data_IF_041175873636
#
_entry.id   IF_041175873636
#
_cell.length_a   1.000
_cell.length_b   1.000
_cell.length_c   1.000
_cell.angle_alpha   90.00
_cell.angle_beta   90.00
_cell.angle_gamma   90.00
#
_symmetry.space_group_name_H-M   'P 1'
#
loop_
_entity.id
_entity.type
_entity.pdbx_description
1 polymer ?
#
# COMPACT_ATOMS: atom_id res chain seq x y z
N UNK A 1 -18.30 -8.61 -6.90
CA UNK A 1 -17.48 -9.13 -7.11
C UNK A 1 -16.28 -8.02 -7.20
N UNK A 2 -14.99 -8.48 -6.28
CA UNK A 2 -13.58 -8.35 -5.78
C UNK A 2 -12.75 -8.68 -6.77
N UNK A 3 -12.82 -7.91 -7.94
CA UNK A 3 -12.17 -7.84 -8.88
C UNK A 3 -10.65 -7.58 -8.53
N UNK A 4 -9.30 -8.84 -8.56
CA UNK A 4 -7.69 -8.54 -8.48
C UNK A 4 -7.84 -7.52 -9.37
N UNK A 5 -7.23 -6.35 -8.59
CA UNK A 5 -6.73 -5.45 -9.65
C UNK A 5 -5.56 -5.41 -9.47
N UNK A 6 -4.09 -5.47 -10.78
CA UNK A 6 -2.35 -5.20 -10.57
C UNK A 6 -2.77 -3.96 -9.81
N UNK A 7 -1.57 -3.93 -8.73
CA UNK A 7 -0.93 -2.97 -8.48
C UNK A 7 -1.10 -1.59 -9.74
N UNK A 8 -0.68 -2.16 -10.60
CA UNK A 8 -0.71 -1.62 -11.65
C UNK A 8 -1.57 -0.77 -12.13
N UNK A 9 -3.28 -1.73 -11.94
CA UNK A 9 -4.43 -1.44 -12.46
C UNK A 9 -4.76 -0.01 -11.64
N UNK A 10 -4.93 -0.68 -10.19
CA UNK A 10 -4.68 0.59 -9.13
C UNK A 10 -4.17 1.67 -9.13
N UNK A 11 -2.88 1.88 -9.61
CA UNK A 11 -2.55 3.32 -10.24
C UNK A 11 -2.37 3.27 -11.14
N UNK A 12 -2.96 3.09 -12.50
CA UNK A 12 -3.73 3.28 -13.34
C UNK A 12 -4.85 4.29 -13.14
N UNK A 13 -6.00 3.70 -12.47
CA UNK A 13 -7.25 4.22 -11.81
C UNK A 13 -6.93 5.52 -11.31
N UNK A 14 -6.02 5.05 -10.24
CA UNK A 14 -5.42 6.77 -9.37
C UNK A 14 -4.86 8.00 -10.31
N UNK A 15 -3.79 7.59 -11.08
CA UNK A 15 -3.82 8.73 -12.22
C UNK A 15 -4.56 9.09 -12.66
N UNK A 16 -6.14 8.54 -13.47
CA UNK A 16 -6.99 8.96 -13.77
C UNK A 16 -8.13 9.55 -13.37
N UNK A 17 -8.06 8.92 -12.16
CA UNK A 17 -9.02 10.25 -11.04
C UNK A 17 -7.74 11.50 -10.44
N UNK A 18 -6.86 11.44 -10.40
CA UNK A 18 -5.86 12.80 -10.30
C UNK A 18 -6.18 13.51 -11.90
N UNK A 19 -6.06 12.64 -12.76
CA UNK A 19 -6.13 13.73 -14.00
C UNK A 19 -7.59 14.56 -14.55
N UNK A 20 -8.09 13.71 -14.01
CA UNK A 20 -10.06 14.20 -14.46
C UNK A 20 -10.05 15.41 -13.31
N UNK A 21 -9.16 15.40 -11.97
CA UNK A 21 -9.37 16.16 -11.27
C UNK A 21 -8.88 17.52 -11.21
N UNK A 22 -7.42 17.08 -11.84
CA UNK A 22 -7.02 18.55 -12.24
C UNK A 22 -7.48 19.11 -13.51
N UNK A 23 -8.06 18.37 -14.45
CA UNK A 23 -9.38 18.76 -15.96
C UNK A 23 -9.81 19.52 -14.83
N UNK A 24 -10.99 18.88 -13.74
CA UNK A 24 -12.08 19.76 -13.18
C UNK A 24 -11.58 20.90 -12.17
N UNK A 25 -10.52 20.78 -11.83
CA UNK A 25 -9.90 22.62 -11.34
C UNK A 25 -9.66 23.52 -12.38
N UNK A 26 -9.82 23.55 -13.54
CA UNK A 26 -10.28 24.91 -14.41
C UNK A 26 -11.28 25.10 -14.01
N UNK A 27 -12.50 24.63 -13.75
CA UNK A 27 -13.62 24.54 -13.86
C UNK A 27 -14.00 25.78 -12.58
N UNK A 28 -13.19 24.99 -11.08
CA UNK A 28 -13.02 25.66 -10.27
C UNK A 28 -12.66 26.77 -9.89
N UNK A 29 -11.42 27.35 -11.01
CA UNK A 29 -10.57 28.70 -11.21
C UNK A 29 -11.63 29.40 -12.30
N UNK A 30 -12.08 29.04 -12.71
CA UNK A 30 -13.04 29.69 -13.76
C UNK A 30 -14.55 30.24 -13.00
N UNK A 31 -15.21 29.38 -11.93
CA UNK A 31 -16.10 29.86 -11.24
C UNK A 31 -15.72 30.75 -9.83
N UNK A 32 -14.34 30.86 -9.07
CA UNK A 32 -13.70 31.60 -8.75
C UNK A 32 -13.74 32.77 -9.41
N UNK A 33 -13.16 33.21 -10.41
CA UNK A 33 -12.92 34.60 -11.29
C UNK A 33 -14.40 34.75 -11.60
N UNK A 34 -15.54 34.38 -11.92
CA UNK A 34 -17.18 35.09 -11.57
C UNK A 34 -17.45 35.00 -10.69
N UNK A 35 -16.91 34.41 -9.53
CA UNK A 35 -17.32 35.00 -8.19
C UNK A 35 -16.97 36.03 -7.98
N UNK A 36 -15.67 36.11 -8.08
CA UNK A 36 -15.03 37.61 -7.82
C UNK A 36 -15.69 38.74 -8.68
N UNK A 37 -15.72 38.39 -9.56
CA UNK A 37 -16.35 39.39 -10.89
C UNK A 37 -17.79 40.10 -10.05
N UNK A 38 -18.46 38.91 -9.25
CA UNK A 38 -19.77 39.28 -9.07
C UNK A 38 -19.51 40.10 -7.96
N UNK A 39 -18.81 40.03 -6.76
CA UNK A 39 -18.33 40.76 -5.61
C UNK A 39 -17.67 41.96 -5.73
N UNK A 40 -17.70 42.19 -7.10
CA UNK A 40 -16.57 43.09 -7.58
C UNK A 40 -18.00 44.37 -8.40
N UNK A 41 -19.08 43.57 -8.65
CA UNK A 41 -19.98 44.33 -8.85
C UNK A 41 -21.21 45.02 -8.22
N UNK A 42 -20.56 44.47 -6.88
CA UNK A 42 -21.47 45.10 -5.50
C UNK A 42 -22.74 44.49 -5.40
N UNK A 43 -23.39 43.07 -6.32
CA UNK A 43 -24.43 42.52 -6.01
C UNK A 43 -24.46 41.22 -5.10
N UNK A 44 -24.88 41.93 -3.69
CA UNK A 44 -24.59 41.81 -2.54
C UNK A 44 -25.98 40.34 -2.34
N UNK A 45 -26.51 40.66 -3.32
CA UNK A 45 -28.37 39.45 -2.61
C UNK A 45 -27.93 38.17 -3.13
N UNK A 46 -26.91 37.52 -3.24
CA UNK A 46 -26.42 36.19 -3.14
C UNK A 46 -26.00 35.62 -2.03
N UNK A 47 -26.59 35.93 -0.32
CA UNK A 47 -26.26 35.54 0.55
C UNK A 47 -25.59 33.80 0.86
N UNK A 48 -26.26 32.69 -0.23
CA UNK A 48 -25.36 31.94 -0.19
C UNK A 48 -24.26 31.06 -0.54
N UNK A 49 -23.79 32.15 -2.00
CA UNK A 49 -22.95 32.12 -2.72
C UNK A 49 -21.01 31.77 -2.10
N UNK A 50 -21.20 32.63 -0.97
CA UNK A 50 -19.93 33.22 -0.68
C UNK A 50 -19.43 31.69 -0.14
N UNK A 51 -20.21 31.42 1.10
CA UNK A 51 -19.43 30.16 1.62
C UNK A 51 -19.23 28.60 1.06
N UNK A 52 -20.52 28.96 -0.21
CA UNK A 52 -20.49 27.76 -0.97
C UNK A 52 -19.06 27.24 -1.67
N UNK A 53 -17.93 28.83 -1.88
CA UNK A 53 -17.14 28.88 -3.04
C UNK A 53 -16.08 28.09 -1.97
N UNK A 54 -15.61 28.82 -0.80
CA UNK A 54 -14.94 28.69 -0.01
C UNK A 54 -14.74 27.16 0.26
N UNK A 55 -16.00 26.52 0.68
CA UNK A 55 -16.06 25.03 0.93
C UNK A 55 -15.31 24.09 -0.24
N UNK A 56 -15.96 24.70 -1.60
CA UNK A 56 -15.66 23.57 -2.32
C UNK A 56 -14.18 23.89 -2.84
N UNK A 57 -13.34 24.90 -2.19
CA UNK A 57 -11.95 24.90 -2.50
C UNK A 57 -11.35 24.08 -1.57
N UNK A 58 -11.73 24.33 -0.16
CA UNK A 58 -11.48 23.26 0.79
C UNK A 58 -11.55 21.78 0.68
N UNK A 59 -13.07 21.42 0.03
CA UNK A 59 -13.18 20.06 -0.31
C UNK A 59 -12.15 19.60 -1.58
N UNK A 60 -11.82 20.73 -2.05
CA UNK A 60 -11.38 20.15 -3.26
C UNK A 60 -9.78 19.52 -3.16
N UNK A 61 -8.99 20.34 -1.64
CA UNK A 61 -7.85 20.11 -1.48
C UNK A 61 -7.84 18.93 -0.39
N UNK A 62 -8.90 18.83 -0.27
CA UNK A 62 -9.21 17.35 1.00
C UNK A 62 -9.14 16.11 0.23
N UNK A 63 -9.81 16.18 -1.16
CA UNK A 63 -9.60 15.30 -2.01
C UNK A 63 -8.42 14.81 -2.88
N UNK A 64 -7.90 16.20 -3.06
CA UNK A 64 -6.41 15.41 -3.92
C UNK A 64 -5.50 14.80 -2.89
N UNK A 65 -5.30 15.64 -1.57
CA UNK A 65 -4.00 14.67 -0.59
C UNK A 65 -4.35 13.96 -0.64
N UNK A 66 -5.18 12.59 -0.07
CA UNK A 66 -5.52 11.78 0.29
C UNK A 66 -5.36 10.55 -1.26
N UNK A 67 -5.81 10.96 -2.73
CA UNK A 67 -5.10 10.30 -4.14
C UNK A 67 -3.75 10.47 -4.30
N UNK A 68 -3.28 11.91 -3.74
CA UNK A 68 -1.59 11.46 -4.38
C UNK A 68 -0.63 10.61 -3.04
N UNK A 69 -1.64 10.27 -1.90
CA UNK A 69 -0.86 9.81 -0.77
C UNK A 69 -0.66 8.32 -1.37
N UNK A 70 -1.80 7.94 -1.75
CA UNK A 70 -2.16 6.74 -2.32
C UNK A 70 -1.70 6.29 -3.71
N UNK A 71 -1.28 6.89 -4.12
CA UNK A 71 -0.66 6.88 -5.76
C UNK A 71 0.95 6.58 -5.19
N UNK A 72 1.22 7.96 -4.21
CA UNK A 72 2.96 7.19 -3.64
C UNK A 72 2.81 6.02 -3.12
N UNK A 73 2.07 5.62 -2.03
CA UNK A 73 1.95 4.01 -1.36
C UNK A 73 1.97 3.15 -2.73
N UNK A 74 1.19 3.23 -3.39
CA UNK A 74 1.16 1.93 -4.59
C UNK A 74 2.19 2.26 -5.38
N UNK A 75 2.94 3.43 -5.59
CA UNK A 75 4.59 2.91 -6.57
C UNK A 75 5.22 2.74 -5.27
N UNK A 76 5.71 3.35 -4.45
CA UNK A 76 6.40 2.34 -3.17
C UNK A 76 6.22 0.79 -3.29
N UNK A 77 4.92 0.26 -3.23
CA UNK A 77 5.08 -1.12 -3.26
C UNK A 77 5.40 -1.39 -4.75
N UNK A 78 4.98 -1.39 -5.55
CA UNK A 78 5.49 -1.29 -7.13
C UNK A 78 7.26 -1.18 -6.97
N UNK A 79 7.63 -0.29 -6.35
CA UNK A 79 9.30 -0.22 -6.53
C UNK A 79 9.52 -1.02 -5.46
N UNK A 80 9.22 -1.62 -4.23
CA UNK A 80 9.78 -2.46 -3.27
C UNK A 80 9.91 -4.04 -3.63
N UNK A 81 8.87 -4.53 -4.82
CA UNK A 81 8.58 -5.26 -5.57
C UNK A 81 9.43 -5.89 -6.45
N UNK A 82 9.80 -4.68 -7.26
CA UNK A 82 10.77 -4.42 -8.38
C UNK A 82 11.50 -4.85 -8.09
N UNK A 83 12.40 -3.84 -6.56
CA UNK A 83 13.39 -3.67 -6.32
C UNK A 83 14.11 -5.08 -5.39
N UNK A 84 13.14 -5.87 -5.03
CA UNK A 84 12.77 -7.29 -4.21
C UNK A 84 13.25 -8.64 -5.60
N UNK A 85 13.19 -8.09 -7.16
CA UNK A 85 12.86 -9.23 -7.47
C UNK A 85 11.77 -10.18 -8.02
N UNK A 86 10.29 -9.53 -6.89
CA UNK A 86 9.02 -10.64 -6.78
C UNK A 86 8.15 -10.20 -7.82
N UNK A 87 8.15 -11.51 -8.62
CA UNK A 87 6.95 -11.47 -9.32
C UNK A 87 5.79 -10.62 -9.07
N UNK A 88 4.40 -10.52 -10.08
CA UNK A 88 3.81 -10.12 -9.54
C UNK A 88 2.58 -11.39 -9.26
N UNK A 89 2.70 -12.36 -9.60
CA UNK A 89 2.41 -13.72 -9.02
C UNK A 89 2.77 -13.89 -7.63
N UNK A 90 3.94 -14.08 -7.17
CA UNK A 90 4.36 -14.19 -5.64
C UNK A 90 4.19 -13.02 -4.83
N UNK A 91 3.48 -11.45 -5.70
CA UNK A 91 3.45 -10.37 -4.64
C UNK A 91 2.00 -11.12 -4.19
N UNK A 92 1.49 -11.94 -4.71
CA UNK A 92 -0.46 -12.02 -5.03
C UNK A 92 -0.47 -13.00 -4.32
N UNK A 93 0.94 -14.26 -3.91
CA UNK A 93 0.36 -14.77 -3.14
C UNK A 93 0.84 -14.72 -1.91
N UNK A 94 1.55 -13.97 -1.60
CA UNK A 94 2.19 -13.71 -0.28
C UNK A 94 1.07 -12.53 0.21
N UNK A 95 0.61 -11.94 -0.27
CA UNK A 95 -1.00 -10.85 -0.30
C UNK A 95 -2.18 -11.78 0.16
N UNK A 96 -2.48 -12.39 -0.90
CA UNK A 96 -3.19 -13.74 -0.41
C UNK A 96 -2.92 -15.00 0.92
N UNK A 97 -2.06 -15.37 1.04
CA UNK A 97 -1.59 -15.56 2.13
C UNK A 97 -1.70 -14.79 3.63
N UNK A 98 -1.21 -13.64 3.60
CA UNK A 98 -1.11 -12.74 4.55
C UNK A 98 -2.64 -12.19 4.88
N UNK A 99 -3.57 -12.20 3.77
CA UNK A 99 -4.80 -11.70 4.23
C UNK A 99 -5.73 -12.60 4.48
N UNK A 100 -5.34 -13.93 4.30
CA UNK A 100 -5.82 -15.28 4.86
C UNK A 100 -5.92 -15.79 6.49
N UNK A 101 -4.51 -15.10 7.00
CA UNK A 101 -4.36 -15.27 8.14
C UNK A 101 -4.59 -14.21 9.01
N UNK A 102 -4.71 -13.28 8.16
CA UNK A 102 -5.33 -11.62 8.88
C UNK A 102 -6.68 -11.76 9.37
N UNK A 103 -7.26 -12.24 9.96
CA UNK A 103 -8.38 -12.42 10.86
C UNK A 103 -9.23 -11.12 10.46
N UNK A 104 -8.48 -10.28 11.54
CA UNK A 104 -9.19 -8.86 11.91
C UNK A 104 -8.92 -7.50 10.86
N UNK A 105 -8.62 -8.01 9.43
CA UNK A 105 -7.95 -7.31 8.74
C UNK A 105 -7.38 -6.15 9.57
N UNK A 106 -6.32 -6.43 10.24
CA UNK A 106 -5.82 -4.95 11.00
C UNK A 106 -4.91 -4.56 10.02
N UNK A 107 -4.32 -5.33 9.09
CA UNK A 107 -3.12 -4.93 8.44
C UNK A 107 -1.69 -5.68 8.77
N UNK A 108 -1.88 -6.16 10.08
CA UNK A 108 -0.81 -6.48 10.85
C UNK A 108 -1.44 -8.05 11.57
N UNK A 109 0.04 -8.87 11.61
CA UNK A 109 -0.34 -10.69 11.86
C UNK A 109 0.20 -10.41 13.17
N UNK A 110 -0.74 -11.10 14.15
CA UNK A 110 0.53 -11.10 15.38
C UNK A 110 1.18 -12.45 15.25
N UNK A 111 1.90 -13.16 16.47
CA UNK A 111 3.25 -13.96 16.55
C UNK A 111 2.49 -15.46 15.84
N UNK A 112 1.26 -15.56 16.50
CA UNK A 112 0.79 -16.65 16.25
C UNK A 112 0.03 -16.57 14.68
N UNK A 113 -0.15 -15.89 14.08
CA UNK A 113 -1.04 -16.07 12.84
C UNK A 113 0.41 -15.67 11.64
N UNK A 114 1.38 -14.92 12.01
CA UNK A 114 2.72 -15.12 11.08
C UNK A 114 3.25 -16.18 11.32
N UNK A 115 3.25 -17.20 12.35
CA UNK A 115 3.98 -18.35 12.90
C UNK A 115 3.25 -19.46 11.93
N UNK A 116 1.62 -19.38 11.93
CA UNK A 116 0.75 -20.02 10.80
C UNK A 116 1.09 -19.68 9.29
N UNK A 117 0.99 -18.68 9.00
CA UNK A 117 1.40 -18.18 8.29
C UNK A 117 3.12 -18.61 7.33
N UNK A 118 3.74 -18.72 7.68
CA UNK A 118 5.10 -19.11 7.89
C UNK A 118 5.30 -21.09 7.15
N UNK A 119 4.55 -21.27 8.21
CA UNK A 119 3.89 -22.96 7.88
C UNK A 119 3.56 -23.50 6.51
N UNK A 120 2.63 -21.83 6.28
CA UNK A 120 1.40 -22.26 5.08
C UNK A 120 2.35 -22.67 3.84
N UNK A 121 3.60 -21.22 3.84
CA UNK A 121 4.20 -21.24 2.71
C UNK A 121 5.33 -22.03 2.64
N UNK A 122 5.67 -23.30 3.40
CA UNK A 122 6.47 -24.46 3.44
C UNK A 122 7.90 -24.08 4.12
N UNK A 123 7.39 -23.00 5.30
CA UNK A 123 8.81 -22.66 5.81
C UNK A 123 9.13 -23.89 7.20
N UNK A 124 9.79 -24.20 7.30
CA UNK A 124 9.66 -25.15 8.91
C UNK A 124 9.84 -24.64 10.21
N UNK A 125 8.79 -23.74 10.47
CA UNK A 125 8.55 -22.89 12.01
C UNK A 125 7.92 -24.16 13.03
N UNK A 126 7.93 -25.41 12.86
CA UNK A 126 7.13 -26.41 13.67
C UNK A 126 7.08 -26.07 15.24
N UNK A 127 6.28 -26.78 15.66
CA UNK A 127 6.36 -26.55 17.33
C UNK A 127 7.39 -27.05 18.30
N UNK A 128 8.44 -27.99 16.98
CA UNK A 128 9.55 -28.37 17.61
C UNK A 128 10.88 -27.07 18.67
N UNK A 129 11.66 -27.79 19.24
CA UNK A 129 13.30 -26.80 19.97
C UNK A 129 13.26 -26.06 18.93
N UNK A 130 13.55 -26.59 17.89
CA UNK A 130 14.29 -25.91 16.79
C UNK A 130 13.61 -24.92 16.15
N UNK A 131 12.28 -25.72 15.44
CA UNK A 131 11.33 -24.33 15.07
C UNK A 131 10.86 -23.42 15.36
N UNK A 132 10.73 -23.41 16.61
CA UNK A 132 10.28 -22.32 18.26
C UNK A 132 11.87 -21.26 18.11
N UNK A 133 13.36 -21.55 17.91
CA UNK A 133 14.37 -20.92 17.97
C UNK A 133 14.18 -20.32 17.07
N UNK A 134 13.93 -20.79 15.67
CA UNK A 134 14.16 -20.33 13.70
C UNK A 134 12.59 -19.30 14.23
N UNK A 135 11.83 -19.68 14.57
CA UNK A 135 10.52 -18.43 14.87
C UNK A 135 11.21 -17.39 15.33
N UNK A 136 11.92 -17.40 16.63
CA UNK A 136 11.98 -16.21 17.90
C UNK A 136 13.07 -15.68 16.62
N UNK A 137 14.18 -16.13 16.33
CA UNK A 137 15.20 -15.26 15.39
C UNK A 137 14.31 -14.46 14.05
N UNK A 138 13.42 -15.37 13.30
CA UNK A 138 12.70 -14.26 12.71
C UNK A 138 12.04 -13.35 13.32
N UNK A 139 11.49 -13.48 14.01
CA UNK A 139 10.47 -12.38 14.92
C UNK A 139 11.28 -11.55 15.17
N UNK A 140 13.26 -11.56 15.84
CA UNK A 140 13.83 -10.07 16.08
C UNK A 140 14.21 -9.96 14.82
N UNK A 141 14.04 -10.29 13.94
CA UNK A 141 14.35 -9.59 12.19
C UNK A 141 12.91 -9.01 11.96
N UNK A 142 11.78 -9.08 12.05
CA UNK A 142 11.04 -8.62 11.80
C UNK A 142 10.51 -8.08 12.57
N UNK A 143 10.26 -7.60 13.84
CA UNK A 143 9.99 -7.04 14.89
C UNK A 143 10.74 -6.82 16.15
N UNK A 144 11.81 -5.58 15.54
CA UNK A 144 12.83 -5.67 16.49
C UNK A 144 12.15 -4.44 17.59
N UNK A 145 11.39 -3.81 17.68
CA UNK A 145 10.83 -3.34 18.61
C UNK A 145 9.85 -3.76 19.10
N UNK A 146 9.86 -5.82 19.00
CA UNK A 146 8.80 -6.59 19.91
C UNK A 146 7.13 -6.01 20.31
N UNK A 147 7.10 -5.17 19.44
CA UNK A 147 5.69 -4.93 19.45
C UNK A 147 4.53 -6.15 19.03
N UNK A 148 5.02 -6.94 18.96
CA UNK A 148 3.94 -8.38 19.08
C UNK A 148 3.00 -8.38 17.49
N UNK A 149 3.37 -7.15 16.51
CA UNK A 149 2.49 -7.43 15.81
C UNK A 149 3.76 -7.14 13.77
N UNK A 150 3.43 -8.22 13.04
CA UNK A 150 4.52 -8.13 11.96
C UNK A 150 3.33 -7.41 10.72
N UNK A 151 3.97 -6.43 10.27
CA UNK A 151 3.37 -5.68 9.27
C UNK A 151 3.55 -6.48 7.73
N UNK A 152 2.84 -5.85 6.66
CA UNK A 152 2.86 -6.65 5.54
C UNK A 152 4.61 -6.36 4.70
N UNK A 153 4.40 -5.02 5.27
CA UNK A 153 6.23 -4.79 5.04
C UNK A 153 7.19 -5.52 5.53
N UNK A 154 7.56 -5.85 6.35
CA UNK A 154 7.69 -6.46 7.09
C UNK A 154 7.95 -8.33 6.88
N UNK A 155 6.70 -8.37 6.64
CA UNK A 155 6.75 -10.28 6.21
C UNK A 155 7.32 -10.09 4.51
N UNK A 156 7.19 -8.62 3.51
CA UNK A 156 7.78 -8.83 2.21
C UNK A 156 9.17 -8.74 2.72
N UNK A 157 9.92 -7.82 3.58
CA UNK A 157 11.09 -7.68 3.77
C UNK A 157 11.66 -8.97 4.36
N UNK A 158 11.43 -9.84 4.80
CA UNK A 158 11.80 -11.15 5.28
C UNK A 158 11.88 -12.33 4.08
N UNK A 159 10.65 -12.11 3.22
CA UNK A 159 10.69 -13.38 2.22
C UNK A 159 11.55 -13.14 0.98
N UNK A 160 11.94 -11.39 1.06
CA UNK A 160 12.63 -11.09 -0.03
C UNK A 160 13.98 -11.69 0.40
N UNK A 161 14.42 -11.23 1.57
CA UNK A 161 15.91 -11.86 1.87
C UNK A 161 16.47 -12.98 1.52
N UNK A 162 15.60 -14.08 2.08
CA UNK A 162 15.57 -15.04 1.82
C UNK A 162 15.67 -15.81 0.44
N UNK A 163 14.61 -15.68 -0.56
CA UNK A 163 14.31 -16.05 -1.51
C UNK A 163 15.64 -15.37 -2.49
N UNK A 164 16.58 -14.01 -1.90
CA UNK A 164 17.58 -13.59 -2.77
C UNK A 164 18.95 -14.32 -2.38
N UNK A 165 18.63 -14.95 -1.15
CA UNK A 165 19.86 -15.83 -0.39
C UNK A 165 19.14 -17.23 -0.99
N UNK A 166 18.87 -17.91 -0.86
CA UNK A 166 18.07 -19.55 -1.76
C UNK A 166 18.41 -18.92 -3.31
N UNK A 167 18.12 -18.29 -4.00
CA UNK A 167 18.47 -18.13 -5.72
C UNK A 167 20.00 -18.11 -5.98
N UNK A 168 20.52 -16.93 -4.88
CA UNK A 168 21.93 -16.79 -5.33
C UNK A 168 22.68 -18.29 -4.75
N UNK A 169 22.51 -19.25 -3.71
CA UNK A 169 22.66 -20.51 -3.35
C UNK A 169 22.47 -21.52 -4.91
N UNK A 170 21.02 -21.74 -4.74
CA UNK A 170 21.00 -22.32 -6.15
C UNK A 170 21.87 -22.38 -7.64
N UNK A 171 21.60 -20.82 -7.59
CA UNK A 171 22.95 -20.40 -8.83
C UNK A 171 24.02 -20.69 -8.72
N UNK A 172 24.32 -20.46 -7.45
CA UNK A 172 25.97 -20.63 -7.06
C UNK A 172 26.32 -22.58 -7.11
N UNK A 173 25.31 -23.47 -6.79
CA UNK A 173 25.26 -24.58 -6.54
C UNK A 173 25.49 -25.48 -7.87
N UNK A 174 24.81 -24.11 -9.13
CA UNK A 174 24.91 -25.14 -10.76
C UNK A 174 26.00 -24.46 -11.07
N UNK A 175 26.69 -23.64 -10.87
CA UNK A 175 27.94 -23.08 -11.42
C UNK A 175 29.21 -23.85 -10.94
N UNK A 176 28.81 -24.58 -9.78
CA UNK A 176 30.11 -25.91 -9.20
C UNK A 176 30.34 -26.87 -9.65
N UNK A 177 29.43 -27.03 -10.72
CA UNK A 177 29.09 -28.63 -11.21
C UNK A 177 29.52 -28.56 -12.75
#
# INVERSE_FOLDING_TARGET
>A
MEMNRTLEDQLNHLKEYEQNMVEYKANLELLDQQHQLVQETLIFDKQHSNSTLEHLGVGWEQLLMPIARTINEVENQILTRDAKGISQEQMQEFRASFNHFDKDHGGALGPEEFKACLISLGYDVKSDRQGNAEFQRIMALVDPNSSGSVTFQAFIDFMSHETTDTAEQVINSFLFV
#
